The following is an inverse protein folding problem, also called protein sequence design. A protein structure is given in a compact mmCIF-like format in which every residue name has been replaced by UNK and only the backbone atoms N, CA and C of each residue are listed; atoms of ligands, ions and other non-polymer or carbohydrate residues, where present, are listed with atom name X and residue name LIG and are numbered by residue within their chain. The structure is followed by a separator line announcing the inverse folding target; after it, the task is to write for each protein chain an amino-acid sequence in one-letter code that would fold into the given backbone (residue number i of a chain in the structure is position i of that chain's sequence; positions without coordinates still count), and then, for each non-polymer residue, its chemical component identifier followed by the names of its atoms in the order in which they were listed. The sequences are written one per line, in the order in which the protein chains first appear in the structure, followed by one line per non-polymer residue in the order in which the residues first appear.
data_IF_207312094585
#
_entry.id   IF_207312094585
#
_cell.length_a   1.000
_cell.length_b   1.000
_cell.length_c   1.000
_cell.angle_alpha   90.00
_cell.angle_beta   90.00
_cell.angle_gamma   90.00
#
_symmetry.space_group_name_H-M   'P 1'
#
loop_
_entity.id
_entity.type
_entity.pdbx_description
1 polymer ?
#
# COMPACT_ATOMS: atom_id res chain seq x y z
N UNK A 1 -1.62 20.71 -14.91
CA UNK A 1 -1.10 20.33 -13.13
C UNK A 1 -1.02 19.61 -12.85
N UNK A 2 0.66 19.33 -12.30
CA UNK A 2 1.07 18.16 -12.11
C UNK A 2 0.57 17.72 -10.52
N UNK A 3 -0.44 16.92 -10.22
CA UNK A 3 -0.64 16.28 -9.33
C UNK A 3 0.10 15.42 -8.71
N UNK A 4 0.63 15.44 -7.37
CA UNK A 4 1.28 15.08 -6.17
C UNK A 4 0.97 13.77 -5.57
N UNK A 5 1.70 12.97 -5.75
CA UNK A 5 1.37 11.82 -4.86
C UNK A 5 0.91 11.82 -3.36
N UNK A 6 -0.18 11.47 -2.56
CA UNK A 6 -0.11 11.94 -1.15
C UNK A 6 -1.13 10.57 -0.54
N UNK A 7 0.32 9.70 -0.16
CA UNK A 7 -0.04 7.99 0.16
C UNK A 7 -1.12 8.61 1.84
N UNK A 8 -1.01 9.75 2.46
CA UNK A 8 -1.90 9.89 3.60
C UNK A 8 -3.18 9.83 3.18
N UNK A 9 -3.55 10.07 2.36
CA UNK A 9 -4.83 10.02 1.79
C UNK A 9 -5.42 8.51 1.66
N UNK A 10 -4.51 7.24 1.83
CA UNK A 10 -5.08 6.48 1.82
C UNK A 10 -5.14 5.39 2.87
N UNK A 11 -4.44 6.49 4.35
CA UNK A 11 -4.35 6.35 5.83
C UNK A 11 -5.26 5.24 6.34
N UNK A 12 -7.29 5.45 6.06
CA UNK A 12 -8.64 4.86 6.09
C UNK A 12 -8.18 3.50 5.68
N UNK A 13 -7.62 3.32 4.70
CA UNK A 13 -7.92 1.90 3.75
C UNK A 13 -6.59 0.96 4.95
N UNK A 14 -5.81 1.25 5.41
CA UNK A 14 -5.38 0.61 6.57
C UNK A 14 -5.76 -0.30 7.58
N UNK A 15 -5.32 -1.81 7.56
CA UNK A 15 -5.55 -2.32 8.90
C UNK A 15 -4.67 -2.79 9.61
N UNK A 16 -5.14 -3.37 10.71
CA UNK A 16 -4.03 -4.25 11.32
C UNK A 16 -4.08 -5.49 11.45
N UNK A 17 -3.29 -6.66 10.83
CA UNK A 17 -3.92 -7.78 11.74
C UNK A 17 -3.05 -8.61 12.10
N UNK A 18 -3.19 -9.47 13.06
CA UNK A 18 -3.01 -10.42 13.73
C UNK A 18 -2.34 -11.45 13.60
N UNK A 19 -1.08 -11.78 13.00
CA UNK A 19 -0.15 -12.51 12.61
C UNK A 19 0.39 -12.97 13.92
N UNK A 20 0.50 -14.70 14.11
CA UNK A 20 1.19 -15.08 15.68
C UNK A 20 1.42 -13.86 16.93
N UNK A 21 2.38 -13.62 17.07
CA UNK A 21 2.40 -12.42 17.52
C UNK A 21 2.71 -11.34 17.39
N UNK A 22 2.70 -11.29 16.19
CA UNK A 22 3.03 -9.68 15.28
C UNK A 22 1.60 -8.77 15.02
N UNK A 23 1.44 -7.74 15.34
CA UNK A 23 0.60 -7.01 14.86
C UNK A 23 0.80 -6.03 13.78
N UNK A 24 0.69 -6.40 12.55
CA UNK A 24 1.55 -6.31 11.45
C UNK A 24 0.12 -5.30 10.25
N UNK A 25 0.91 -4.19 9.92
CA UNK A 25 0.40 -3.18 8.84
C UNK A 25 -0.13 -3.98 7.86
N UNK A 26 -1.35 -3.66 7.08
CA UNK A 26 -1.81 -4.15 5.29
C UNK A 26 -2.84 -3.40 4.65
N UNK A 27 -3.35 -3.38 3.80
CA UNK A 27 -4.40 -2.94 3.29
C UNK A 27 -5.93 -3.44 3.72
N UNK A 28 -6.73 -2.78 3.56
CA UNK A 28 -7.56 -3.58 3.20
C UNK A 28 -8.43 -4.52 2.04
N UNK A 29 -9.05 -4.95 1.98
CA UNK A 29 -9.63 -5.62 0.72
C UNK A 29 -9.81 -4.52 -0.52
N UNK A 30 -10.21 -3.88 -0.52
CA UNK A 30 -10.76 -3.16 -1.42
C UNK A 30 -9.88 -1.92 -2.18
N UNK A 31 -8.73 -1.51 -1.23
CA UNK A 31 -7.29 -1.58 -1.64
C UNK A 31 -6.46 -1.95 -2.35
N UNK A 32 -6.31 -3.16 -1.60
CA UNK A 32 -5.62 -4.37 -2.32
C UNK A 32 -5.57 -4.71 -3.56
N UNK A 33 -7.37 -4.94 -3.73
CA UNK A 33 -8.03 -5.72 -5.30
C UNK A 33 -8.05 -4.03 -5.99
N UNK A 34 -8.10 -2.73 -5.51
CA UNK A 34 -7.69 -1.83 -6.46
C UNK A 34 -6.33 -1.79 -6.95
N UNK A 35 -5.44 -2.14 -6.03
CA UNK A 35 -3.86 -1.82 -6.44
C UNK A 35 -3.51 -2.96 -7.43
N UNK A 36 -4.21 -4.03 -7.28
CA UNK A 36 -3.53 -5.55 -8.40
C UNK A 36 -4.55 -4.68 -9.77
N UNK A 37 -6.01 -4.29 -9.56
CA UNK A 37 -6.44 -4.04 -11.25
C UNK A 37 -5.60 -3.11 -11.60
N UNK A 38 -4.77 -1.72 -11.08
CA UNK A 38 -3.77 -0.74 -11.27
C UNK A 38 -3.03 -1.27 -12.37
N UNK A 39 -2.03 -2.61 -11.51
CA UNK A 39 -1.24 -3.41 -11.90
C UNK A 39 -1.15 -4.42 -12.95
N UNK A 40 -2.49 -5.00 -13.23
CA UNK A 40 -2.90 -5.38 -14.71
C UNK A 40 -3.20 -4.30 -15.55
N UNK A 41 -3.86 -3.48 -15.23
CA UNK A 41 -3.73 -2.43 -16.06
C UNK A 41 -2.51 -1.33 -16.91
N UNK A 42 -1.77 -1.47 -15.81
CA UNK A 42 -0.18 -1.19 -16.51
C UNK A 42 0.53 -2.02 -17.25
N UNK A 43 0.47 -3.41 -17.12
CA UNK A 43 0.74 -4.25 -17.94
C UNK A 43 0.41 -4.08 -19.37
N UNK A 44 -0.67 -2.90 -19.67
CA UNK A 44 -1.07 -3.21 -21.01
C UNK A 44 -0.99 -1.37 -21.44
N UNK A 45 -0.37 -0.72 -20.61
CA UNK A 45 -0.41 0.95 -20.79
C UNK A 45 -1.71 1.37 -20.78
N UNK A 46 -2.33 0.71 -20.03
CA UNK A 46 -3.85 1.29 -20.04
C UNK A 46 -4.35 2.22 -18.65
N UNK A 47 -3.63 3.05 -18.02
CA UNK A 47 -3.36 4.20 -16.77
C UNK A 47 -4.05 5.40 -17.33
N UNK A 48 -4.89 5.96 -17.20
CA UNK A 48 -4.75 7.05 -16.79
C UNK A 48 -3.83 7.87 -15.75
N UNK A 49 -3.38 9.40 -16.48
CA UNK A 49 -3.00 10.39 -15.73
C UNK A 49 -2.65 9.96 -13.62
N UNK A 50 -4.38 10.14 -13.87
CA UNK A 50 -5.08 9.91 -12.15
C UNK A 50 -4.85 8.79 -11.63
N UNK A 51 -4.82 7.53 -12.22
CA UNK A 51 -4.40 6.43 -12.08
C UNK A 51 -2.86 5.77 -11.79
N UNK A 52 -1.94 6.72 -12.47
CA UNK A 52 -0.44 6.37 -12.68
C UNK A 52 -0.74 7.03 -10.56
N UNK A 53 -0.95 8.01 -10.48
CA UNK A 53 -0.85 8.95 -9.44
C UNK A 53 -1.31 8.55 -8.11
N UNK A 54 -2.08 7.62 -8.10
CA UNK A 54 -3.14 6.73 -7.47
C UNK A 54 -1.92 5.51 -7.20
N UNK A 55 -1.63 4.50 -7.95
CA UNK A 55 -0.69 3.61 -7.76
C UNK A 55 0.51 4.05 -7.35
N UNK A 56 1.05 5.22 -7.84
CA UNK A 56 2.55 5.58 -6.64
C UNK A 56 1.83 6.28 -5.71
N UNK A 57 1.05 6.27 -5.40
CA UNK A 57 -0.27 6.61 -4.13
C UNK A 57 0.33 5.52 -3.11
N UNK A 58 -0.26 4.51 -3.45
CA UNK A 58 -0.25 3.13 -2.57
C UNK A 58 0.98 2.16 -2.81
N UNK A 59 1.91 2.17 -3.68
CA UNK A 59 3.18 1.70 -3.62
C UNK A 59 4.00 2.42 -2.58
N UNK A 60 3.88 3.73 -2.30
CA UNK A 60 4.92 4.58 -1.12
C UNK A 60 4.04 4.18 0.03
N UNK A 61 2.90 3.90 0.22
CA UNK A 61 2.16 3.77 1.35
C UNK A 61 2.76 1.82 1.83
N UNK A 62 2.59 1.00 0.44
CA UNK A 62 3.30 -0.78 0.47
C UNK A 62 4.98 -0.47 1.48
N UNK A 63 5.58 0.38 0.56
CA UNK A 63 7.38 0.70 1.42
C UNK A 63 7.15 1.29 2.73
N UNK A 64 6.31 1.74 3.26
CA UNK A 64 6.15 2.04 4.50
C UNK A 64 5.81 0.83 5.28
N UNK A 65 4.79 0.75 5.15
CA UNK A 65 4.24 -1.00 5.89
C UNK A 65 5.55 -1.67 5.81
N UNK A 66 5.92 -2.19 4.86
CA UNK A 66 7.31 -3.30 4.65
C UNK A 66 7.46 -3.02 5.76
N UNK A 67 8.46 -1.46 5.74
CA UNK A 67 9.67 -0.94 6.86
C UNK A 67 9.50 -1.28 8.29
N UNK A 68 7.71 -0.65 8.66
CA UNK A 68 7.50 -0.90 9.89
C UNK A 68 7.51 -2.12 10.22
N UNK A 69 6.44 -3.22 9.20
CA UNK A 69 6.55 -4.19 9.92
C UNK A 69 7.68 -5.08 9.77
N UNK A 70 8.77 -4.64 9.31
CA UNK A 70 10.36 -5.23 8.97
C UNK A 70 10.71 -5.20 10.28
N UNK A 71 10.56 -3.61 11.32
CA UNK A 71 11.09 -3.36 12.20
C UNK A 71 10.28 -4.07 13.50
N UNK A 72 8.82 -4.30 13.31
CA UNK A 72 7.81 -5.12 14.69
C UNK A 72 8.25 -6.61 14.39
N UNK A 73 8.84 -6.99 13.06
CA UNK A 73 9.17 -8.58 13.40
C UNK A 73 10.39 -8.80 14.23
N UNK A 74 11.78 -7.89 13.37
CA UNK A 74 12.94 -7.49 14.14
C UNK A 74 12.50 -7.45 16.15
N UNK A 75 12.11 -6.72 16.57
CA UNK A 75 11.95 -6.47 18.25
C UNK A 75 11.37 -7.40 18.37
N UNK A 76 10.68 -8.63 18.01
CA UNK A 76 10.63 -9.81 18.92
C UNK A 76 11.09 -11.38 18.57
N UNK A 77 12.44 -10.85 17.46
CA UNK A 77 13.35 -11.64 17.83
C UNK A 77 14.56 -12.44 18.69
N UNK A 78 14.48 -11.40 19.81
CA UNK A 78 15.15 -11.47 20.85
C UNK A 78 14.59 -12.66 21.80
#
# INVERSE_FOLDING_TARGET
MTAIARPSSLIRSIRIEKLDKFHLFKFNDELQARMEELLERKKVDLLTPEEIIELEEIAELDRIFTHINAMLVAQHND
#
